data_IF_927581570275
#
_entry.id   IF_927581570275
#
_cell.length_a   1.000
_cell.length_b   1.000
_cell.length_c   1.000
_cell.angle_alpha   90.00
_cell.angle_beta   90.00
_cell.angle_gamma   90.00
#
_symmetry.space_group_name_H-M   'P 1'
#
loop_
_entity.id
_entity.type
_entity.pdbx_description
1 polymer ?
#
# COMPACT_ATOMS: atom_id res chain seq x y z
N UNK A 1 -22.71 -21.02 -4.41
CA UNK A 1 -22.53 -19.90 -3.65
C UNK A 1 -21.63 -19.68 -2.61
N UNK A 2 -21.35 -20.96 -2.12
CA UNK A 2 -20.24 -20.87 -1.07
C UNK A 2 -18.49 -20.43 -1.97
N UNK A 3 -18.24 -20.17 -3.01
CA UNK A 3 -16.90 -20.07 -3.78
C UNK A 3 -16.57 -18.35 -4.22
N UNK A 4 -17.91 -17.98 -4.08
CA UNK A 4 -17.35 -16.38 -4.53
C UNK A 4 -17.03 -15.52 -2.98
N UNK A 5 -17.49 -16.06 -1.78
CA UNK A 5 -17.13 -15.32 -1.17
C UNK A 5 -15.75 -15.55 -0.94
N UNK A 6 -14.94 -17.25 -1.09
CA UNK A 6 -13.38 -17.24 -0.94
C UNK A 6 -12.61 -16.07 -1.86
N UNK A 7 -13.29 -16.13 -2.97
CA UNK A 7 -12.59 -15.39 -3.94
C UNK A 7 -12.29 -13.69 -3.32
N UNK A 8 -13.89 -13.17 -3.27
CA UNK A 8 -13.68 -11.85 -2.44
C UNK A 8 -12.92 -11.83 -1.43
N UNK A 9 -12.55 -12.88 -0.34
CA UNK A 9 -11.74 -12.59 0.75
C UNK A 9 -10.12 -12.73 0.29
N UNK A 10 -9.79 -13.09 -0.68
CA UNK A 10 -8.23 -13.45 -1.54
C UNK A 10 -8.21 -11.86 -1.69
N UNK A 11 -9.37 -11.64 -2.82
CA UNK A 11 -9.16 -10.06 -3.13
C UNK A 11 -8.96 -8.90 -2.53
N UNK A 12 -10.01 -9.45 -1.62
CA UNK A 12 -9.10 -8.43 -0.11
C UNK A 12 -8.23 -8.22 0.69
N UNK A 13 -7.92 -9.52 1.18
CA UNK A 13 -6.27 -9.43 1.45
C UNK A 13 -5.21 -8.92 0.70
N UNK A 14 -5.52 -9.04 -0.71
CA UNK A 14 -4.08 -8.14 -1.06
C UNK A 14 -5.02 -6.87 -1.11
N UNK A 15 -5.91 -6.03 -1.63
CA UNK A 15 -6.26 -5.03 -1.83
C UNK A 15 -5.49 -4.25 -0.14
N UNK A 16 -5.74 -5.07 0.70
CA UNK A 16 -5.79 -4.53 2.27
C UNK A 16 -3.85 -4.34 2.42
N UNK A 17 -3.66 -5.20 2.09
CA UNK A 17 -2.18 -5.43 1.87
C UNK A 17 -1.05 -4.34 1.00
N UNK A 18 -1.64 -4.67 -0.30
CA UNK A 18 -1.31 -3.12 -1.20
C UNK A 18 -1.73 -2.03 -0.22
N UNK A 19 -2.98 -1.28 0.53
CA UNK A 19 -3.01 -0.53 1.14
C UNK A 19 -1.60 -0.09 2.21
N UNK A 20 -1.10 -1.35 2.78
CA UNK A 20 -0.21 -0.98 3.89
C UNK A 20 1.11 -1.15 3.45
N UNK A 21 1.51 -1.28 1.93
CA UNK A 21 2.60 -1.10 0.74
C UNK A 21 2.30 0.06 0.81
N UNK A 22 1.44 1.03 0.28
CA UNK A 22 1.56 2.63 0.02
C UNK A 22 1.92 3.17 0.82
N UNK A 23 1.60 3.29 2.23
CA UNK A 23 1.95 3.68 3.17
C UNK A 23 3.25 3.44 3.79
N UNK A 24 3.85 2.18 3.43
CA UNK A 24 5.45 1.69 4.26
C UNK A 24 6.44 2.82 3.07
N UNK A 25 5.90 2.43 1.88
CA UNK A 25 6.91 2.62 0.79
C UNK A 25 7.11 4.22 0.35
N UNK A 26 6.45 5.32 0.63
CA UNK A 26 6.06 6.47 0.88
C UNK A 26 5.99 6.80 2.08
N UNK A 27 6.93 6.39 2.98
CA UNK A 27 7.49 6.93 4.65
C UNK A 27 8.69 7.98 3.76
N UNK A 28 8.54 8.79 4.84
CA UNK A 28 9.27 10.04 4.50
C UNK A 28 10.44 9.76 6.25
N UNK A 29 11.76 10.14 6.22
CA UNK A 29 13.15 10.89 7.16
C UNK A 29 11.92 12.23 7.57
N UNK A 30 11.65 13.10 9.04
CA UNK A 30 11.45 13.76 8.85
C UNK A 30 12.47 14.41 10.07
N UNK A 31 12.97 15.65 10.17
CA UNK A 31 14.00 16.18 10.99
C UNK A 31 13.99 17.30 11.33
N UNK A 32 13.97 17.59 13.12
CA UNK A 32 13.91 18.84 13.87
C UNK A 32 15.28 19.06 14.06
N UNK A 33 15.90 20.74 13.61
CA UNK A 33 16.82 20.69 14.09
C UNK A 33 16.98 21.76 15.20
N UNK A 34 18.21 21.68 16.06
CA UNK A 34 18.42 21.88 17.64
C UNK A 34 19.44 23.01 17.66
N UNK A 35 20.53 23.60 16.78
CA UNK A 35 21.03 24.60 17.04
C UNK A 35 21.07 25.47 17.34
N UNK A 36 21.96 26.44 17.88
CA UNK A 36 21.55 28.00 17.76
C UNK A 36 21.09 28.76 16.85
N UNK A 37 20.12 29.40 17.21
CA UNK A 37 19.35 30.71 15.62
C UNK A 37 19.39 29.49 15.03
N UNK A 38 18.77 28.38 14.78
CA UNK A 38 17.95 27.07 14.32
C UNK A 38 19.13 26.42 13.27
N UNK A 39 20.76 26.66 13.65
CA UNK A 39 21.21 25.62 12.60
C UNK A 39 20.83 24.24 13.10
N UNK A 40 21.45 23.14 12.39
CA UNK A 40 21.48 21.99 12.40
C UNK A 40 22.41 20.99 12.23
N UNK A 41 23.87 21.31 13.22
CA UNK A 41 24.17 20.58 13.72
C UNK A 41 23.86 19.16 14.33
N UNK A 42 23.33 19.79 14.83
CA UNK A 42 22.27 18.70 15.96
C UNK A 42 21.04 18.99 15.73
N UNK A 43 20.66 17.38 15.33
CA UNK A 43 19.37 17.39 14.65
C UNK A 43 18.36 15.78 14.98
N UNK A 44 17.22 15.82 15.52
CA UNK A 44 16.70 14.40 15.48
C UNK A 44 15.70 14.29 14.65
N UNK A 45 16.23 12.84 13.70
CA UNK A 45 14.85 12.39 12.64
C UNK A 45 14.64 11.31 13.28
N UNK A 46 13.18 11.36 12.55
CA UNK A 46 12.34 10.05 12.86
C UNK A 46 12.03 9.73 11.30
N UNK A 47 11.02 8.33 11.08
CA UNK A 47 10.57 8.50 10.03
C UNK A 47 8.79 8.19 10.08
N UNK A 48 8.37 9.55 9.13
CA UNK A 48 7.05 10.06 9.45
C UNK A 48 6.24 9.42 7.64
N UNK A 49 4.90 9.36 8.49
CA UNK A 49 4.07 8.84 7.52
C UNK A 49 3.75 10.09 6.28
N UNK A 50 3.92 9.95 5.26
CA UNK A 50 3.78 11.63 4.21
C UNK A 50 2.64 12.19 4.33
N UNK A 51 1.97 13.07 4.01
CA UNK A 51 0.48 13.92 3.73
C UNK A 51 -0.49 12.48 3.22
N UNK A 52 -1.50 12.57 3.71
CA UNK A 52 -2.29 11.27 3.34
C UNK A 52 -2.94 11.64 2.23
N UNK A 53 -2.77 12.55 1.57
CA UNK A 53 -3.22 13.19 -0.06
C UNK A 53 -1.95 12.20 -0.61
N UNK A 54 -0.88 12.09 -0.76
CA UNK A 54 0.14 11.81 -1.76
C UNK A 54 0.34 9.89 -1.39
N UNK A 55 -0.23 9.44 -0.24
CA UNK A 55 -0.62 8.00 -0.44
C UNK A 55 -2.32 7.62 -1.29
N UNK A 56 -2.93 8.80 -1.15
CA UNK A 56 -4.49 8.75 -1.72
C UNK A 56 -4.02 8.79 -3.35
N UNK A 57 -2.71 9.30 -3.73
CA UNK A 57 -2.98 9.50 -5.14
C UNK A 57 -1.76 8.33 -5.99
N UNK A 58 -1.05 7.76 -5.14
CA UNK A 58 -0.58 6.48 -5.48
C UNK A 58 -0.99 5.27 -5.65
N UNK A 59 -2.42 5.23 -4.10
CA UNK A 59 -3.19 4.33 -4.51
C UNK A 59 -4.54 4.51 -5.59
N UNK A 60 -4.86 5.68 -6.21
CA UNK A 60 -5.54 6.10 -6.67
C UNK A 60 -5.07 5.69 -8.68
N UNK A 61 -4.09 5.78 -8.34
CA UNK A 61 -3.16 5.51 -10.02
C UNK A 61 -2.92 3.83 -9.97
N UNK A 62 -3.14 3.11 -9.05
CA UNK A 62 -3.23 1.97 -8.64
C UNK A 62 -4.59 1.57 -8.62
N UNK A 63 -5.42 2.23 -8.48
CA UNK A 63 -6.48 1.77 -8.73
C UNK A 63 -7.17 2.10 -10.85
N UNK A 64 -6.69 3.13 -10.71
CA UNK A 64 -6.74 3.76 -12.63
C UNK A 64 -6.36 1.86 -13.24
N UNK A 65 -5.27 1.61 -13.17
CA UNK A 65 -4.35 0.78 -13.69
C UNK A 65 -4.61 -0.70 -12.66
N UNK A 66 -5.70 -0.70 -12.45
CA UNK A 66 -6.07 -2.09 -11.70
C UNK A 66 -6.12 -3.30 -12.73
N UNK A 67 -5.94 -4.71 -12.00
CA UNK A 67 -5.98 -5.59 -13.21
C UNK A 67 -7.32 -6.50 -12.77
N UNK A 68 -8.27 -6.70 -14.11
CA UNK A 68 -9.01 -7.67 -13.45
C UNK A 68 -8.92 -8.85 -13.45
N UNK A 69 -9.48 -10.22 -12.41
CA UNK A 69 -8.95 -11.40 -12.50
C UNK A 69 -10.30 -11.87 -12.66
N UNK A 70 -9.76 -13.17 -12.47
CA UNK A 70 -11.19 -14.14 -12.46
C UNK A 70 -10.84 -15.40 -11.43
N UNK A 71 -11.50 -16.10 -11.08
CA UNK A 71 -11.18 -17.56 -10.17
C UNK A 71 -10.87 -18.54 -11.21
N UNK A 72 -9.50 -18.99 -10.84
CA UNK A 72 -9.37 -19.92 -11.41
C UNK A 72 -8.76 -21.25 -10.26
N UNK A 73 -9.13 -22.84 -10.53
CA UNK A 73 -8.15 -24.00 -9.97
C UNK A 73 -6.95 -24.13 -9.93
N UNK A 74 -5.67 -24.06 -9.62
CA UNK A 74 -4.09 -24.59 -9.53
C UNK A 74 -3.73 -24.90 -8.67
N UNK A 75 -3.98 -26.39 -9.06
CA UNK A 75 -3.78 -27.48 -8.55
C UNK A 75 -5.21 -27.64 -7.01
N UNK A 76 -4.98 -28.06 -5.96
CA UNK A 76 -6.18 -27.98 -5.04
C UNK A 76 -6.75 -27.01 -4.75
N UNK A 77 -5.83 -25.47 -5.07
CA UNK A 77 -6.50 -24.18 -4.36
C UNK A 77 -7.11 -23.51 -5.20
N UNK A 78 -7.62 -22.34 -5.19
CA UNK A 78 -8.31 -21.57 -5.58
C UNK A 78 -7.18 -19.96 -5.92
N UNK A 79 -6.97 -19.94 -6.73
CA UNK A 79 -6.58 -18.10 -6.70
C UNK A 79 -7.25 -17.21 -7.88
N UNK A 80 -7.00 -16.16 -7.66
CA UNK A 80 -7.33 -15.00 -8.44
C UNK A 80 -6.40 -15.00 -9.56
N UNK A 81 -6.72 -15.46 -10.80
CA UNK A 81 -5.44 -14.94 -12.13
C UNK A 81 -5.97 -14.03 -12.87
N UNK A 82 -5.21 -12.96 -13.61
CA UNK A 82 -5.26 -12.01 -14.41
C UNK A 82 -6.52 -12.67 -15.21
N UNK A 83 -7.26 -11.90 -15.98
CA UNK A 83 -8.53 -12.07 -17.07
C UNK A 83 -7.88 -11.32 -17.82
N UNK A 84 -7.20 -12.16 -18.94
CA UNK A 84 -6.67 -11.68 -20.18
C UNK A 84 -7.82 -10.86 -21.19
#
# INVERSE_FOLDING_TARGET
SKGASSSRALMNLHNNEAGRKAILTHMRVECKCHGVSGSCEVKTCWRAVPPFRQVGHALKEKFDGATEVEPRRVGSSRALVPRN
#
